data_IF_929495644914
#
_entry.id   IF_929495644914
#
_cell.length_a   1.000
_cell.length_b   1.000
_cell.length_c   1.000
_cell.angle_alpha   90.00
_cell.angle_beta   90.00
_cell.angle_gamma   90.00
#
_symmetry.space_group_name_H-M   'P 1'
#
loop_
_entity.id
_entity.type
_entity.pdbx_description
1 polymer ?
#
# COMPACT_ATOMS: atom_id res chain seq x y z
N UNK A 1 8.67 4.28 0.19
CA UNK A 1 7.63 3.17 0.42
C UNK A 1 8.07 1.97 -0.17
N UNK A 2 7.25 0.66 0.42
CA UNK A 2 7.47 -0.47 -0.61
C UNK A 2 6.15 -0.42 -1.60
N UNK A 3 6.82 -0.84 -2.76
CA UNK A 3 5.62 -0.93 -3.78
C UNK A 3 5.11 -2.22 -4.35
N UNK A 4 3.93 -2.66 -4.20
CA UNK A 4 3.54 -4.28 -4.35
C UNK A 4 3.69 -4.83 -5.84
N UNK A 5 4.40 -5.96 -6.04
CA UNK A 5 4.59 -6.12 -7.09
C UNK A 5 3.84 -7.49 -7.55
N UNK A 6 3.15 -8.10 -7.07
CA UNK A 6 2.21 -8.86 -7.34
C UNK A 6 0.82 -9.11 -7.02
N UNK A 7 0.05 -7.80 -7.45
CA UNK A 7 -1.29 -7.57 -7.94
C UNK A 7 -0.95 -6.57 -9.59
N UNK A 8 -2.32 -6.37 -9.48
CA UNK A 8 -2.15 -5.48 -11.33
C UNK A 8 -1.30 -4.32 -11.07
N UNK A 9 -0.73 -4.45 -12.31
CA UNK A 9 0.24 -2.61 -11.80
C UNK A 9 -0.78 -1.69 -11.45
N UNK A 10 -2.03 -1.28 -12.54
CA UNK A 10 -2.88 -0.29 -12.16
C UNK A 10 -3.23 -0.36 -10.54
N UNK A 11 -2.76 -1.23 -10.02
CA UNK A 11 -3.64 -1.26 -8.41
C UNK A 11 -2.15 -0.90 -7.54
N UNK A 12 -1.19 -1.15 -7.44
CA UNK A 12 0.59 -1.02 -6.74
C UNK A 12 0.48 0.17 -6.06
N UNK A 13 0.38 1.42 -6.78
CA UNK A 13 0.68 2.96 -6.42
C UNK A 13 -0.56 3.12 -5.19
N UNK A 14 -2.28 2.53 -5.31
CA UNK A 14 -3.01 3.07 -5.05
C UNK A 14 -3.04 1.76 -3.44
N UNK A 15 -2.49 0.63 -3.59
CA UNK A 15 -2.59 -0.32 -2.46
C UNK A 15 -1.81 0.22 -1.68
N UNK A 16 -0.33 0.20 -2.16
CA UNK A 16 0.84 1.70 -1.49
C UNK A 16 0.09 2.48 -0.46
N UNK A 17 -0.77 3.48 -1.56
CA UNK A 17 -1.88 4.42 -0.96
C UNK A 17 -1.87 4.53 0.27
N UNK A 18 -3.44 3.31 0.35
CA UNK A 18 -3.51 2.77 1.64
C UNK A 18 -2.86 2.83 2.81
N UNK A 19 -1.54 1.82 2.53
CA UNK A 19 -0.86 1.09 3.66
C UNK A 19 -0.14 2.50 3.98
N UNK A 20 0.39 3.25 3.57
CA UNK A 20 1.07 4.70 3.44
C UNK A 20 0.26 6.03 4.05
N UNK A 21 -1.15 6.29 4.33
CA UNK A 21 -2.10 6.99 4.64
C UNK A 21 -2.76 6.56 6.17
N UNK A 22 -2.46 5.44 6.09
CA UNK A 22 -3.34 4.24 7.30
C UNK A 22 -1.77 4.39 8.73
N UNK A 23 -0.46 4.23 8.02
CA UNK A 23 0.55 4.82 8.45
C UNK A 23 0.79 6.48 9.06
N UNK A 24 0.55 6.74 8.10
CA UNK A 24 0.82 8.38 8.62
C UNK A 24 -0.35 8.89 9.85
N UNK A 25 -1.85 8.30 9.91
CA UNK A 25 -2.45 8.55 10.53
C UNK A 25 -2.21 8.11 11.93
N UNK A 26 -1.56 6.78 12.08
CA UNK A 26 -1.13 6.53 13.18
C UNK A 26 -0.26 6.95 13.64
N UNK A 27 0.48 7.55 13.19
CA UNK A 27 1.64 8.21 13.35
C UNK A 27 1.19 9.81 13.57
N UNK A 28 0.25 10.51 13.50
CA UNK A 28 -0.35 11.48 14.14
C UNK A 28 0.29 12.55 13.05
N UNK A 29 0.27 11.96 11.97
CA UNK A 29 1.09 12.98 10.49
C UNK A 29 -0.56 13.25 9.66
N UNK A 30 -0.17 14.44 9.11
CA UNK A 30 -1.14 14.67 8.33
C UNK A 30 -0.70 15.07 6.77
N UNK A 31 -1.59 14.99 5.91
CA UNK A 31 -1.09 14.85 4.25
C UNK A 31 -1.58 16.67 4.00
N UNK A 32 -0.59 17.34 3.68
CA UNK A 32 -1.12 18.86 2.73
C UNK A 32 -1.74 18.11 0.96
N UNK A 33 -2.80 18.95 1.09
CA UNK A 33 -2.93 19.09 -0.40
C UNK A 33 -2.63 20.82 -0.83
N UNK A 34 -1.81 20.77 -2.16
CA UNK A 34 -1.42 22.07 -2.43
C UNK A 34 -2.67 22.15 -4.08
N UNK A 35 -2.09 23.38 -5.01
CA UNK A 35 -2.39 23.32 -6.19
C UNK A 35 -1.95 22.47 -6.96
N UNK A 36 -2.51 22.34 -8.39
CA UNK A 36 -1.55 21.80 -9.19
C UNK A 36 -0.41 22.09 -9.71
N UNK A 37 0.67 21.24 -9.59
CA UNK A 37 1.97 21.75 -10.03
C UNK A 37 2.67 20.69 -10.91
N UNK A 38 2.12 19.97 -11.85
CA UNK A 38 2.11 19.24 -12.38
C UNK A 38 1.16 19.02 -14.01
N UNK A 39 1.74 18.61 -15.09
CA UNK A 39 0.87 18.22 -15.86
C UNK A 39 1.40 16.77 -16.56
N UNK A 40 0.26 16.12 -16.21
CA UNK A 40 0.74 14.80 -17.47
C UNK A 40 -0.20 14.81 -19.03
N UNK A 41 0.42 14.10 -19.68
CA UNK A 41 0.02 13.94 -20.86
C UNK A 41 -0.15 12.26 -21.01
N UNK A 42 -1.35 12.04 -20.59
CA UNK A 42 -1.55 10.48 -21.17
C UNK A 42 -1.93 9.87 -22.17
N UNK A 43 -0.97 8.52 -22.19
CA UNK A 43 -1.20 7.38 -23.63
C UNK A 43 -2.72 7.71 -23.52
N UNK A 44 -2.94 6.89 -24.32
CA UNK A 44 -4.59 6.34 -24.38
C UNK A 44 -4.89 4.86 -24.31
N UNK A 45 -5.82 4.92 -23.49
CA UNK A 45 -5.71 3.60 -22.64
C UNK A 45 -7.01 2.90 -23.19
N UNK A 46 -7.22 1.84 -23.13
CA UNK A 46 -8.45 0.85 -23.08
C UNK A 46 -9.15 0.94 -21.94
N UNK A 47 -10.26 1.63 -21.31
CA UNK A 47 -10.95 1.41 -20.49
C UNK A 47 -11.55 0.20 -19.92
N UNK A 48 -12.14 -0.49 -20.59
CA UNK A 48 -12.16 -1.50 -20.27
C UNK A 48 -10.98 -2.34 -19.51
N UNK A 49 -9.95 -2.80 -19.78
CA UNK A 49 -8.80 -3.41 -19.85
C UNK A 49 -8.90 -2.72 -18.12
N UNK A 50 -8.53 -1.12 -18.25
CA UNK A 50 -8.53 -0.28 -16.99
C UNK A 50 -9.76 -0.69 -15.66
N UNK A 51 -10.76 -1.05 -16.18
CA UNK A 51 -11.80 -1.58 -15.12
C UNK A 51 -11.39 -2.83 -14.77
N UNK A 52 -11.38 -3.65 -15.92
CA UNK A 52 -10.92 -4.86 -15.32
C UNK A 52 -9.57 -5.48 -14.42
N UNK A 53 -8.42 -4.72 -15.00
CA UNK A 53 -7.34 -4.59 -13.64
C UNK A 53 -7.55 -3.94 -12.37
N UNK A 54 -8.32 -2.84 -12.54
CA UNK A 54 -8.82 -2.06 -11.06
C UNK A 54 -9.86 -2.39 -10.45
N UNK A 55 -10.59 -3.69 -10.67
CA UNK A 55 -12.49 -4.38 -10.64
C UNK A 55 -11.52 -4.54 -9.18
N UNK A 56 -10.60 -5.16 -8.29
CA UNK A 56 -10.36 -5.83 -7.20
C UNK A 56 -10.30 -4.18 -6.09
N UNK A 57 -10.08 -2.87 -6.02
CA UNK A 57 -10.19 -1.83 -5.64
C UNK A 57 -11.76 -1.83 -5.63
N UNK A 58 -12.17 -1.66 -6.64
CA UNK A 58 -13.87 -0.87 -6.49
C UNK A 58 -14.64 -1.84 -5.56
N UNK A 59 -14.15 -3.33 -5.56
CA UNK A 59 -14.67 -4.53 -4.83
C UNK A 59 -14.60 -4.35 -3.07
N UNK A 60 -13.29 -4.30 -3.48
CA UNK A 60 -12.28 -4.51 -1.38
C UNK A 60 -11.51 -2.95 -1.08
N UNK A 61 -11.79 -2.06 -1.72
CA UNK A 61 -11.42 -0.60 -0.94
C UNK A 61 -11.69 -0.65 0.54
N UNK A 62 -13.36 0.01 0.20
CA UNK A 62 -13.55 -0.12 1.88
C UNK A 62 -13.35 -1.17 2.98
N UNK A 63 -13.35 -2.17 1.95
CA UNK A 63 -13.04 -3.54 3.35
C UNK A 63 -11.47 -3.26 3.61
N UNK A 64 -10.80 -3.00 2.54
CA UNK A 64 -9.13 -2.74 2.73
C UNK A 64 -8.69 -1.47 3.64
N UNK A 65 -9.27 -0.01 3.78
CA UNK A 65 -9.48 0.72 4.55
C UNK A 65 -9.33 0.14 6.29
N UNK A 66 -11.01 -0.57 6.21
CA UNK A 66 -11.42 -0.50 7.47
C UNK A 66 -10.74 -1.82 8.17
N UNK A 67 -10.04 -2.44 7.42
CA UNK A 67 -9.38 -3.46 8.34
C UNK A 67 -7.85 -3.64 8.45
N UNK A 68 -7.32 -2.20 7.97
CA UNK A 68 -5.82 -1.58 7.80
C UNK A 68 -5.93 -1.15 9.21
N UNK A 69 -6.94 0.17 9.40
CA UNK A 69 -8.01 1.26 10.52
C UNK A 69 -7.43 0.11 12.15
N UNK A 70 -8.11 -1.45 11.83
CA UNK A 70 -8.30 -2.21 12.90
C UNK A 70 -6.93 -3.14 13.37
N UNK A 71 -5.93 -2.62 12.39
CA UNK A 71 -4.26 -3.05 12.82
C UNK A 71 -4.07 -2.94 13.98
N UNK A 72 -4.23 -3.24 15.19
CA UNK A 72 -3.89 -2.74 16.32
C UNK A 72 -2.10 -2.49 16.42
N UNK A 73 -1.54 -1.62 16.35
CA UNK A 73 -0.42 -0.99 17.01
C UNK A 73 -0.41 -1.31 18.82
N UNK A 74 -0.52 -1.92 19.59
CA UNK A 74 -0.52 -2.07 20.61
C UNK A 74 1.16 -1.69 21.09
N UNK A 75 1.60 -0.79 20.64
CA UNK A 75 2.59 -0.39 21.58
C UNK A 75 3.34 0.81 20.68
N UNK A 76 3.59 2.57 21.92
CA UNK A 76 3.84 3.73 21.39
C UNK A 76 5.30 3.78 20.63
N UNK A 77 5.76 2.04 20.36
CA UNK A 77 7.39 2.52 19.72
C UNK A 77 7.33 1.03 19.01
N UNK A 78 5.90 1.29 18.20
CA UNK A 78 5.73 -0.21 17.31
C UNK A 78 6.63 0.08 16.03
N UNK A 79 7.70 -1.01 15.93
CA UNK A 79 8.46 -0.80 14.74
C UNK A 79 7.91 -0.78 13.78
N UNK A 80 8.23 -0.04 12.77
CA UNK A 80 7.10 0.42 11.39
C UNK A 80 7.35 -0.83 10.68
N UNK A 81 8.37 -1.41 10.70
CA UNK A 81 8.50 -2.39 9.89
C UNK A 81 7.92 -3.30 10.16
N UNK A 82 7.33 -4.09 11.32
CA UNK A 82 6.63 -5.18 12.03
C UNK A 82 4.72 -4.67 11.36
N UNK A 83 4.55 -3.12 11.16
CA UNK A 83 3.34 -2.97 11.37
C UNK A 83 2.81 -2.91 9.77
N UNK A 84 4.29 -2.37 8.51
CA UNK A 84 4.49 -2.65 7.35
C UNK A 84 4.41 -3.95 6.68
N UNK A 85 4.94 -4.90 7.33
CA UNK A 85 4.78 -6.64 7.64
C UNK A 85 3.02 -7.33 7.51
N UNK A 86 2.46 -6.66 9.05
CA UNK A 86 1.52 -7.35 9.29
C UNK A 86 0.06 -6.12 8.24
N UNK A 87 0.59 -5.16 7.42
CA UNK A 87 -0.82 -4.84 6.49
C UNK A 87 -0.35 -5.41 5.56
N UNK A 88 1.16 -6.35 4.49
CA UNK A 88 0.98 -7.03 3.91
C UNK A 88 0.60 -8.35 4.11
N UNK A 89 0.82 -9.00 5.31
CA UNK A 89 -0.26 -9.82 5.37
C UNK A 89 -1.32 -10.36 5.67
N UNK A 90 -2.37 -9.06 6.16
CA UNK A 90 -3.65 -8.90 5.60
C UNK A 90 -3.94 -8.38 4.22
N UNK A 91 -3.26 -7.79 3.57
CA UNK A 91 -3.57 -7.38 2.22
C UNK A 91 -3.83 -9.40 1.32
N UNK A 92 -2.44 -10.11 2.04
CA UNK A 92 -2.40 -11.66 1.40
C UNK A 92 -3.49 -12.44 1.46
N UNK A 93 -4.37 -12.01 3.24
CA UNK A 93 -5.84 -12.53 3.40
C UNK A 93 -7.06 -12.04 2.72
N UNK A 94 -6.91 -10.75 2.36
CA UNK A 94 -7.76 -10.38 1.34
C UNK A 94 -7.83 -10.95 -0.17
N UNK A 95 -6.47 -11.19 -0.30
CA UNK A 95 -6.30 -11.86 -1.57
C UNK A 95 -6.08 -10.68 -2.44
N UNK A 96 -5.59 -9.68 -2.20
CA UNK A 96 -5.32 -8.52 -3.05
C UNK A 96 -3.81 -8.47 -3.38
N UNK A 97 -2.84 -9.29 -2.70
CA UNK A 97 -1.46 -9.71 -3.20
C UNK A 97 -1.31 -10.82 -3.26
N UNK A 98 -0.11 -11.94 -3.88
CA UNK A 98 0.19 -13.11 -3.31
C UNK A 98 1.00 -13.01 -2.42
N UNK A 99 1.05 -14.95 -1.94
CA UNK A 99 1.57 -15.08 -0.58
C UNK A 99 3.48 -14.79 -0.43
N UNK A 100 3.86 -14.74 -1.75
CA UNK A 100 5.52 -14.69 -1.99
C UNK A 100 5.58 -13.26 -1.49
N UNK A 101 4.55 -12.32 -1.95
CA UNK A 101 5.29 -10.70 -1.49
C UNK A 101 6.00 -10.51 -0.37
N UNK A 102 5.81 -11.23 0.46
CA UNK A 102 6.37 -11.21 2.05
C UNK A 102 7.77 -11.51 2.09
N UNK A 103 8.19 -12.11 1.28
CA UNK A 103 9.53 -12.18 0.27
C UNK A 103 9.93 -11.07 0.14
N UNK A 104 9.21 -10.40 -1.00
CA UNK A 104 9.82 -9.59 -1.59
C UNK A 104 10.21 -8.24 -0.57
N UNK A 105 8.84 -7.53 0.28
CA UNK A 105 8.84 -7.21 1.37
C UNK A 105 10.03 -7.05 2.33
N UNK A 106 10.29 -8.33 2.58
CA UNK A 106 11.39 -8.49 4.12
C UNK A 106 12.74 -8.31 3.26
N UNK A 107 12.55 -8.58 2.12
CA UNK A 107 13.95 -8.18 1.28
C UNK A 107 14.42 -6.87 1.27
N UNK A 108 13.30 -6.01 0.65
CA UNK A 108 13.17 -4.55 0.27
C UNK A 108 13.79 -3.96 2.11
N UNK A 109 12.57 -4.01 2.94
CA UNK A 109 12.97 -4.26 4.71
C UNK A 109 14.70 -4.70 4.82
N UNK A 110 15.05 -5.25 4.63
CA UNK A 110 16.43 -5.59 4.84
C UNK A 110 17.71 -4.61 4.23
N UNK A 111 17.36 -4.14 2.96
CA UNK A 111 18.10 -3.41 2.23
C UNK A 111 17.95 -2.16 2.84
N UNK A 112 17.04 -1.02 2.94
CA UNK A 112 16.53 -0.11 3.69
C UNK A 112 17.08 0.15 5.15
N UNK A 113 17.55 -1.27 5.90
CA UNK A 113 18.30 -1.41 7.07
C UNK A 113 20.10 -1.18 7.04
N UNK A 114 19.89 -2.06 6.08
CA UNK A 114 21.48 -1.59 6.11
C UNK A 114 22.09 -0.17 5.50
N UNK A 115 21.10 0.44 4.63
CA UNK A 115 21.57 1.84 3.78
C UNK A 115 21.09 3.28 5.09
N UNK A 116 20.43 2.59 5.60
CA UNK A 116 19.58 4.26 7.11
C UNK A 116 20.32 3.62 8.58
N UNK A 117 21.97 2.76 8.19
CA UNK A 117 22.92 2.51 9.33
C UNK A 117 24.27 3.48 9.09
#
# INVERSE_FOLDING_TARGET
>A
MYLPVTCSMRCTDIIRGYVALNILIKKNKKILFHGANLIQNRNVHNLFNDFDQESILYLKSKKIFEKLNKLNTKSNNSNLYKYLENSYKLLIRLKIVKKIELKYLRAWIKDIKIRLR
#
